data_IF_149008428005
#
_entry.id   IF_149008428005
#
_cell.length_a   1.000
_cell.length_b   1.000
_cell.length_c   1.000
_cell.angle_alpha   90.00
_cell.angle_beta   90.00
_cell.angle_gamma   90.00
#
_symmetry.space_group_name_H-M   'P 1'
#
loop_
_entity.id
_entity.type
_entity.pdbx_description
1 polymer ?
#
# COMPACT_ATOMS: atom_id res chain seq x y z
N UNK A 1 4.88 6.49 3.98
CA UNK A 1 4.98 6.76 5.28
C UNK A 1 6.35 7.79 5.09
N UNK A 2 6.19 8.59 6.12
CA UNK A 2 7.89 9.44 6.47
C UNK A 2 8.44 8.23 7.28
N UNK A 3 9.99 8.25 7.69
CA UNK A 3 10.41 7.52 8.53
C UNK A 3 10.31 7.61 10.04
N UNK A 4 9.84 6.83 10.57
CA UNK A 4 9.68 6.72 12.18
C UNK A 4 10.12 5.71 12.91
N UNK A 5 10.48 5.77 14.05
CA UNK A 5 10.52 4.53 14.95
C UNK A 5 10.24 4.54 16.38
N UNK A 6 9.62 3.95 17.16
CA UNK A 6 9.30 3.70 18.27
C UNK A 6 7.83 4.38 18.33
N UNK A 7 7.82 4.85 19.73
CA UNK A 7 6.35 6.22 19.77
C UNK A 7 5.92 7.30 19.01
N UNK A 8 7.11 7.55 17.96
CA UNK A 8 7.29 8.21 16.89
C UNK A 8 6.48 7.79 15.51
N UNK A 9 6.06 6.37 15.80
CA UNK A 9 5.49 5.77 14.33
C UNK A 9 3.75 5.48 15.00
N UNK A 10 3.30 5.88 15.87
CA UNK A 10 2.20 5.42 16.48
C UNK A 10 1.16 6.53 15.78
N UNK A 11 -0.18 6.00 15.19
CA UNK A 11 -0.75 7.24 15.03
C UNK A 11 -1.81 6.54 14.67
N UNK A 12 -3.00 7.67 14.94
CA UNK A 12 -4.16 7.93 15.38
C UNK A 12 -5.09 7.08 13.95
N UNK A 13 -4.40 7.69 13.13
CA UNK A 13 -4.69 8.09 11.48
C UNK A 13 -3.94 6.94 10.44
N UNK A 14 -4.11 5.34 10.13
CA UNK A 14 -3.31 4.78 9.30
C UNK A 14 -3.86 4.38 8.09
N UNK A 15 -4.04 6.18 7.11
CA UNK A 15 -4.55 6.60 5.93
C UNK A 15 -3.60 6.70 5.10
N UNK A 16 -3.89 6.63 3.49
CA UNK A 16 -3.32 7.77 3.02
C UNK A 16 -3.20 9.19 3.09
N UNK A 17 -1.90 9.88 3.16
CA UNK A 17 -2.26 11.06 3.20
C UNK A 17 -2.48 12.01 2.66
N UNK A 18 -3.55 13.07 2.56
CA UNK A 18 -4.29 14.01 1.72
C UNK A 18 -3.33 14.74 0.73
N UNK A 19 -1.95 14.98 1.01
CA UNK A 19 -0.51 15.40 -0.08
C UNK A 19 -0.98 14.42 -0.79
N UNK A 20 -0.71 12.88 -0.85
CA UNK A 20 -0.37 11.48 -1.59
C UNK A 20 -1.43 11.27 -2.09
N UNK A 21 -2.83 11.11 -1.51
CA UNK A 21 -3.86 11.25 -2.69
C UNK A 21 -4.12 12.32 -3.53
N UNK A 22 -3.87 13.23 -3.48
CA UNK A 22 -4.03 14.70 -4.46
C UNK A 22 -2.74 14.56 -5.85
N UNK A 23 -1.71 13.99 -5.12
CA UNK A 23 -0.32 13.68 -6.26
C UNK A 23 -0.85 12.98 -6.94
N UNK A 24 -1.81 11.15 -6.43
CA UNK A 24 -1.86 10.50 -6.81
C UNK A 24 -3.30 11.03 -8.05
N UNK A 25 -3.87 11.56 -7.53
CA UNK A 25 -5.00 12.30 -8.30
C UNK A 25 -4.66 13.14 -9.57
N UNK A 26 -3.56 13.91 -9.60
CA UNK A 26 -2.88 14.96 -10.60
C UNK A 26 -1.97 14.08 -11.38
N UNK A 27 -1.62 13.21 -11.08
CA UNK A 27 -1.20 11.66 -11.91
C UNK A 27 -2.46 11.22 -13.12
N UNK A 28 -2.99 10.49 -12.63
CA UNK A 28 -4.27 9.95 -12.85
C UNK A 28 -5.01 11.09 -14.22
N UNK A 29 -5.14 11.93 -13.80
CA UNK A 29 -5.62 13.00 -14.86
C UNK A 29 -4.64 13.66 -16.39
N UNK A 30 -3.41 12.99 -16.15
CA UNK A 30 -2.41 13.11 -17.32
C UNK A 30 -2.03 11.99 -17.54
N UNK A 31 -1.68 10.67 -17.17
CA UNK A 31 -1.15 9.27 -17.51
C UNK A 31 -2.42 8.71 -17.97
N UNK A 32 -2.50 7.89 -18.91
CA UNK A 32 -3.23 6.70 -19.40
C UNK A 32 -3.24 5.69 -18.46
N UNK A 33 -1.75 5.42 -17.71
CA UNK A 33 -1.89 4.31 -17.01
C UNK A 33 -1.12 5.13 -15.86
N UNK A 34 -1.56 4.70 -14.61
CA UNK A 34 -0.59 4.95 -12.94
C UNK A 34 -0.56 3.95 -12.52
N UNK A 35 0.66 3.55 -12.11
CA UNK A 35 1.41 2.51 -10.98
C UNK A 35 1.62 3.59 -9.76
N UNK A 36 0.78 3.14 -8.29
CA UNK A 36 1.30 3.35 -7.24
C UNK A 36 1.87 2.26 -6.55
N UNK A 37 3.67 2.55 -5.89
CA UNK A 37 3.81 2.38 -5.11
C UNK A 37 4.19 2.76 -3.86
N UNK A 38 3.68 2.09 -2.96
CA UNK A 38 3.29 2.10 -1.73
C UNK A 38 4.37 1.84 -0.76
N UNK A 39 5.08 2.68 -0.18
CA UNK A 39 6.18 2.69 0.58
C UNK A 39 6.07 2.89 2.16
N UNK A 40 5.87 1.73 3.11
CA UNK A 40 5.39 2.19 4.37
C UNK A 40 5.48 1.22 5.32
N UNK A 41 5.40 1.39 6.91
CA UNK A 41 5.84 -0.27 7.30
C UNK A 41 5.13 -0.66 8.01
N UNK A 42 3.47 -0.48 7.74
CA UNK A 42 2.34 -1.35 7.81
C UNK A 42 1.04 -1.40 6.78
N UNK A 43 0.54 -1.91 7.18
CA UNK A 43 -1.14 -1.69 5.89
C UNK A 43 -1.64 -0.04 6.28
N UNK A 44 -1.93 0.61 5.30
CA UNK A 44 -2.75 2.00 5.46
C UNK A 44 -4.07 1.67 4.54
N UNK A 45 -4.87 1.97 5.42
CA UNK A 45 -6.56 1.91 4.30
C UNK A 45 -6.35 2.87 3.61
N UNK A 46 -6.44 2.46 2.40
CA UNK A 46 -6.41 2.89 1.18
C UNK A 46 -7.80 2.30 -0.02
N UNK A 47 -8.82 1.88 0.80
CA UNK A 47 -9.99 1.77 0.04
C UNK A 47 -10.25 2.73 -1.00
N UNK A 48 -10.79 3.85 -0.30
CA UNK A 48 -10.83 5.33 -0.97
C UNK A 48 -10.49 5.28 -2.21
N UNK A 49 -9.14 4.83 -2.59
CA UNK A 49 -8.01 5.52 -3.44
C UNK A 49 -7.61 4.41 -4.13
N UNK A 50 -8.24 3.56 -4.23
CA UNK A 50 -7.72 1.78 -4.91
C UNK A 50 -7.61 2.15 -6.65
N UNK A 51 -9.46 2.77 -6.47
CA UNK A 51 -9.57 2.88 -7.97
C UNK A 51 -8.66 4.07 -8.92
N UNK A 52 -8.23 5.16 -8.33
CA UNK A 52 -7.51 6.07 -8.59
C UNK A 52 -6.12 5.54 -9.53
N UNK A 53 -5.62 4.46 -9.24
CA UNK A 53 -4.66 3.90 -10.28
C UNK A 53 -5.04 2.40 -10.50
N UNK A 54 -4.32 2.26 -11.82
CA UNK A 54 -4.22 1.31 -12.09
C UNK A 54 -3.36 -0.58 -11.88
N UNK A 55 -2.74 0.36 -10.91
CA UNK A 55 -2.03 -1.39 -10.16
C UNK A 55 -1.23 -0.48 -9.04
N UNK A 56 -1.49 -1.32 -7.76
CA UNK A 56 -0.60 -0.78 -6.47
C UNK A 56 0.39 -1.67 -5.72
N UNK A 57 1.17 -1.02 -5.69
CA UNK A 57 2.06 -2.16 -5.15
C UNK A 57 2.82 -2.03 -3.36
N UNK A 58 2.84 -3.08 -2.87
CA UNK A 58 3.11 -2.60 -1.15
C UNK A 58 4.72 -3.13 -1.50
N UNK A 59 5.59 -2.10 -1.43
CA UNK A 59 7.12 -2.62 -1.35
C UNK A 59 7.30 -1.95 0.23
N UNK A 60 7.15 -2.01 0.79
CA UNK A 60 6.92 -1.60 2.77
C UNK A 60 8.55 -0.76 3.13
N UNK A 61 8.75 -1.11 3.57
CA UNK A 61 10.53 -0.40 3.44
C UNK A 61 12.14 -1.23 2.86
N UNK A 62 11.71 -1.43 1.89
CA UNK A 62 12.73 -1.85 0.67
C UNK A 62 14.31 -1.97 1.20
N UNK A 63 14.43 -0.90 2.32
CA UNK A 63 16.37 -0.90 2.31
C UNK A 63 17.05 -0.13 0.86
N UNK A 64 18.37 -0.28 0.66
CA UNK A 64 19.09 0.79 0.16
C UNK A 64 18.96 -0.27 -1.29
N UNK A 65 18.76 -1.32 -2.07
CA UNK A 65 18.42 -1.90 -2.76
C UNK A 65 17.17 -1.22 -4.15
N UNK A 66 16.88 -0.16 -4.13
CA UNK A 66 15.70 0.33 -4.55
C UNK A 66 15.48 -0.32 -6.23
N UNK A 67 16.61 -0.92 -6.84
CA UNK A 67 16.40 -1.59 -7.96
C UNK A 67 15.78 -2.97 -8.05
N UNK A 68 15.68 -3.36 -7.29
CA UNK A 68 14.60 -4.83 -6.45
C UNK A 68 13.46 -4.25 -7.22
N UNK A 69 12.35 -3.40 -6.81
CA UNK A 69 11.26 -2.51 -7.20
C UNK A 69 11.60 -2.22 -9.07
N UNK A 70 12.54 -1.76 -9.55
CA UNK A 70 12.14 -1.72 -10.86
C UNK A 70 12.32 -2.89 -11.44
N UNK A 71 13.26 -4.23 -11.03
CA UNK A 71 12.79 -5.54 -11.68
C UNK A 71 12.16 -6.31 -11.76
N UNK A 72 10.99 -6.17 -10.73
CA UNK A 72 9.58 -6.48 -10.37
C UNK A 72 8.69 -5.73 -11.92
N UNK A 73 8.77 -4.10 -12.21
CA UNK A 73 7.93 -3.67 -12.28
C UNK A 73 8.12 -3.51 -13.79
N UNK A 74 8.89 -3.81 -14.29
CA UNK A 74 9.73 -4.14 -15.68
C UNK A 74 9.12 -5.39 -15.97
N UNK A 75 9.20 -6.63 -14.92
CA UNK A 75 9.12 -7.95 -15.25
C UNK A 75 10.20 -8.91 -15.75
N UNK A 76 11.73 -8.19 -15.38
CA UNK A 76 12.76 -8.81 -15.19
C UNK A 76 12.57 -10.33 -14.24
N UNK A 77 11.62 -10.18 -13.23
CA UNK A 77 11.62 -11.12 -12.35
C UNK A 77 9.61 -10.82 -12.20
N UNK A 78 9.03 -12.04 -11.90
CA UNK A 78 7.85 -12.10 -11.19
C UNK A 78 7.42 -11.70 -9.76
N UNK A 79 6.39 -11.15 -10.06
CA UNK A 79 5.96 -10.90 -8.42
C UNK A 79 5.43 -12.18 -8.10
N UNK A 80 5.90 -12.42 -6.50
CA UNK A 80 5.99 -13.69 -5.91
C UNK A 80 5.04 -13.22 -4.86
N UNK A 81 5.57 -12.00 -4.20
CA UNK A 81 5.53 -11.90 -2.49
C UNK A 81 3.71 -12.01 -2.20
N UNK A 82 3.31 -12.18 -0.91
CA UNK A 82 1.95 -12.47 -0.41
C UNK A 82 2.04 -11.79 0.65
N UNK A 83 0.97 -10.75 1.39
CA UNK A 83 1.24 -9.81 2.28
C UNK A 83 1.21 -10.62 3.50
N UNK A 84 2.09 -10.20 4.46
CA UNK A 84 2.29 -10.58 5.71
C UNK A 84 1.18 -10.19 6.77
N UNK A 85 0.42 -9.16 6.34
CA UNK A 85 -0.65 -8.67 7.16
C UNK A 85 -1.94 -8.57 6.63
N UNK A 86 -3.03 -8.84 7.24
CA UNK A 86 -3.88 -8.30 6.62
C UNK A 86 -4.36 -7.03 6.90
N UNK A 87 -5.20 -6.59 5.39
CA UNK A 87 -5.26 -5.32 5.14
C UNK A 87 -6.34 -4.96 5.35
N UNK A 88 -6.74 -3.85 6.42
CA UNK A 88 -7.72 -3.30 6.57
C UNK A 88 -8.42 -1.92 5.73
N UNK A 89 -9.83 -2.42 5.49
CA UNK A 89 -10.64 -1.92 4.66
C UNK A 89 -11.15 -0.41 5.46
N UNK A 90 -10.85 -0.31 6.38
CA UNK A 90 -11.01 0.90 6.97
C UNK A 90 -10.76 1.01 8.48
N UNK A 91 -10.13 2.38 9.39
CA UNK A 91 -9.74 2.28 10.44
C UNK A 91 -10.70 1.86 11.66
N UNK A 92 -11.54 1.55 11.45
CA UNK A 92 -12.79 0.34 12.15
C UNK A 92 -12.24 -0.88 13.02
N UNK A 93 -11.41 -1.63 11.74
CA UNK A 93 -10.82 -2.84 12.09
C UNK A 93 -9.29 -2.56 12.36
N UNK A 94 -9.27 -1.70 13.22
CA UNK A 94 -7.65 -1.48 13.60
C UNK A 94 -8.34 -1.33 15.16
N UNK A 95 -7.83 -2.15 16.59
CA UNK A 95 -6.65 -3.24 15.85
C UNK A 95 -7.24 -4.07 15.12
N UNK A 96 -6.70 -5.52 14.20
CA UNK A 96 -7.56 -6.38 13.27
C UNK A 96 -8.20 -7.21 14.90
N UNK A 97 -9.33 -7.71 14.03
CA UNK A 97 -10.25 -8.20 15.03
C UNK A 97 -11.62 -7.20 15.76
N UNK A 98 -11.05 -5.80 15.77
CA UNK A 98 -11.78 -5.21 16.56
C UNK A 98 -13.48 -4.75 15.52
N UNK A 99 -13.70 -5.66 14.42
CA UNK A 99 -14.74 -5.87 13.56
C UNK A 99 -14.82 -6.98 12.70
N UNK A 100 -16.36 -7.62 12.45
CA UNK A 100 -16.63 -8.16 11.40
C UNK A 100 -16.79 -7.85 10.29
N UNK A 101 -16.42 -6.67 10.14
CA UNK A 101 -15.75 -6.32 8.12
C UNK A 101 -15.47 -7.02 8.10
N UNK A 102 -15.48 -7.33 6.32
CA UNK A 102 -14.46 -8.08 5.67
C UNK A 102 -13.05 -6.68 5.23
N UNK A 103 -12.18 -7.56 5.37
CA UNK A 103 -10.73 -7.16 5.19
C UNK A 103 -10.26 -6.52 3.65
N UNK A 104 -9.86 -5.58 3.27
CA UNK A 104 -9.41 -5.44 1.87
C UNK A 104 -9.00 -6.21 1.37
N UNK A 105 -7.86 -6.74 2.16
CA UNK A 105 -7.14 -8.06 1.74
C UNK A 105 -6.59 -8.77 2.94
N UNK A 106 -7.02 -9.83 2.51
CA UNK A 106 -7.17 -10.87 3.45
C UNK A 106 -5.19 -11.38 3.55
N UNK A 107 -4.39 -12.05 4.90
CA UNK A 107 -3.38 -11.97 5.31
C UNK A 107 -3.59 -13.13 4.26
N UNK A 108 -1.70 -13.15 3.58
CA UNK A 108 -1.28 -14.16 2.43
C UNK A 108 -1.90 -13.55 1.01
N UNK A 109 -2.80 -12.31 0.97
CA UNK A 109 -2.97 -12.23 -0.46
C UNK A 109 -1.78 -11.60 -1.01
N UNK A 110 -1.70 -11.64 -2.69
CA UNK A 110 -0.72 -11.25 -3.44
C UNK A 110 -1.32 -11.66 -5.05
N UNK A 111 -1.40 -10.60 -6.30
CA UNK A 111 -2.35 -11.31 -7.17
C UNK A 111 -1.17 -12.71 -7.77
N UNK A 112 -2.05 -13.12 -8.23
CA UNK A 112 -1.52 -14.65 -8.90
C UNK A 112 -1.35 -14.08 -10.35
N UNK A 113 -0.17 -14.39 -11.66
CA UNK A 113 -0.01 -14.57 -12.25
C UNK A 113 -0.47 -15.46 -13.27
#
# INVERSE_FOLDING_TARGET
EKPSAEGMGDSDKLVLSQPDADLIDRIRKRSRKVVVIIISGRPLVITDYINMADAWVAAWLPGTEGQGIADVIFGDVPFTGKTPFTWPASMNQIPLGSSDGKPLFLFGFGIER
#
